data_IF_191597931418
#
_entry.id   IF_191597931418
#
_cell.length_a   1.000
_cell.length_b   1.000
_cell.length_c   1.000
_cell.angle_alpha   90.00
_cell.angle_beta   90.00
_cell.angle_gamma   90.00
#
_symmetry.space_group_name_H-M   'P 1'
#
loop_
_entity.id
_entity.type
_entity.pdbx_description
1 polymer ?
#
# COMPACT_ATOMS: atom_id res chain seq x y z
N UNK A 1 -13.11 -24.11 -20.91
CA UNK A 1 -11.62 -25.24 -21.36
C UNK A 1 -10.80 -24.23 -22.62
N UNK A 2 -11.26 -23.95 -23.30
CA UNK A 2 -10.56 -23.54 -24.59
C UNK A 2 -10.52 -22.28 -24.58
N UNK A 3 -11.14 -20.78 -23.73
CA UNK A 3 -10.38 -19.93 -22.92
C UNK A 3 -9.48 -19.65 -22.46
N UNK A 4 -9.37 -21.05 -21.63
CA UNK A 4 -8.10 -21.58 -20.42
C UNK A 4 -6.83 -21.92 -21.36
N UNK A 5 -6.60 -22.21 -22.64
CA UNK A 5 -6.00 -22.37 -23.39
C UNK A 5 -5.26 -21.29 -23.71
N UNK A 6 -6.32 -20.85 -24.67
CA UNK A 6 -5.34 -19.35 -25.13
C UNK A 6 -5.52 -18.56 -24.82
N UNK A 7 -5.80 -18.16 -22.92
CA UNK A 7 -5.52 -17.00 -22.31
C UNK A 7 -4.13 -17.54 -21.55
N UNK A 8 -3.69 -18.68 -21.05
CA UNK A 8 -2.00 -19.41 -20.57
C UNK A 8 -1.02 -18.12 -21.39
N UNK A 9 -0.65 -18.65 -22.63
CA UNK A 9 0.87 -17.82 -22.75
C UNK A 9 0.83 -15.89 -22.57
N UNK A 10 -0.71 -15.69 -22.97
CA UNK A 10 -1.19 -14.15 -22.60
C UNK A 10 -0.53 -14.17 -21.21
N UNK A 11 -1.24 -14.56 -20.08
CA UNK A 11 -1.20 -14.75 -18.96
C UNK A 11 0.05 -14.98 -18.13
N UNK A 12 0.89 -15.71 -18.96
CA UNK A 12 2.38 -15.95 -18.78
C UNK A 12 3.69 -14.77 -19.07
N UNK A 13 2.96 -13.86 -20.26
CA UNK A 13 3.62 -12.59 -20.33
C UNK A 13 3.26 -11.35 -19.50
N UNK A 14 2.11 -11.39 -19.25
CA UNK A 14 1.38 -10.31 -18.27
C UNK A 14 2.27 -10.75 -17.22
N UNK A 15 2.02 -11.87 -16.59
CA UNK A 15 2.42 -12.27 -15.01
C UNK A 15 4.16 -11.76 -15.69
N UNK A 16 5.11 -12.21 -16.24
CA UNK A 16 6.02 -11.91 -16.32
C UNK A 16 6.67 -9.91 -16.63
N UNK A 17 5.70 -9.65 -16.89
CA UNK A 17 5.79 -7.89 -17.12
C UNK A 17 5.26 -7.27 -15.80
N UNK A 18 4.42 -7.73 -14.82
CA UNK A 18 3.55 -6.67 -13.54
C UNK A 18 4.37 -7.67 -12.16
N UNK A 19 5.13 -8.72 -12.90
CA UNK A 19 5.31 -9.50 -11.39
C UNK A 19 6.71 -8.57 -11.20
N UNK A 20 7.30 -8.53 -9.94
CA UNK A 20 8.50 -8.01 -9.30
C UNK A 20 9.43 -8.80 -9.67
N UNK A 21 10.12 -8.80 -10.62
CA UNK A 21 11.74 -9.00 -10.59
C UNK A 21 12.67 -8.31 -10.47
N UNK A 22 13.37 -8.20 -9.29
CA UNK A 22 14.47 -7.22 -8.95
C UNK A 22 15.52 -7.03 -10.18
N UNK A 23 15.81 -7.71 -10.73
CA UNK A 23 16.71 -8.14 -11.79
C UNK A 23 16.48 -6.90 -12.73
N UNK A 24 15.25 -7.24 -13.53
CA UNK A 24 14.59 -6.67 -14.52
C UNK A 24 14.35 -5.16 -13.78
N UNK A 25 13.89 -4.89 -12.95
CA UNK A 25 13.94 -3.43 -12.06
C UNK A 25 15.34 -2.86 -12.12
N UNK A 26 16.29 -3.24 -12.11
CA UNK A 26 17.56 -2.37 -11.81
C UNK A 26 17.88 -2.56 -13.34
N UNK A 27 18.17 -3.27 -13.89
CA UNK A 27 18.97 -3.65 -15.56
C UNK A 27 18.13 -3.04 -16.54
N UNK A 28 16.84 -3.35 -16.45
CA UNK A 28 15.74 -2.72 -17.55
C UNK A 28 15.10 -1.54 -17.40
N UNK A 29 15.50 -0.83 -16.01
CA UNK A 29 14.26 0.38 -15.20
C UNK A 29 12.88 -0.18 -15.54
N UNK A 30 12.16 -1.30 -15.06
CA UNK A 30 11.31 -2.12 -15.06
C UNK A 30 10.40 -0.90 -13.54
N UNK A 31 9.90 0.08 -13.82
CA UNK A 31 10.04 0.83 -11.83
C UNK A 31 8.96 1.11 -11.44
N UNK A 32 8.04 0.00 -12.62
CA UNK A 32 6.09 -0.18 -12.35
C UNK A 32 5.92 -1.44 -11.50
N UNK A 33 6.85 -2.56 -11.86
CA UNK A 33 6.89 -3.55 -11.30
C UNK A 33 6.77 -3.67 -9.18
N UNK A 34 7.75 -2.83 -8.92
CA UNK A 34 7.26 -2.61 -7.23
C UNK A 34 6.05 -2.03 -6.89
N UNK A 35 4.94 -1.73 -7.71
CA UNK A 35 3.89 -0.91 -7.57
C UNK A 35 2.52 -2.28 -8.43
N UNK A 36 3.21 -3.21 -8.94
CA UNK A 36 1.82 -3.92 -10.29
C UNK A 36 2.51 -5.55 -9.24
N UNK A 37 2.94 -6.00 -8.86
CA UNK A 37 3.37 -7.10 -8.60
C UNK A 37 2.15 -7.83 -7.59
N UNK A 38 1.42 -7.06 -6.85
CA UNK A 38 0.25 -7.48 -5.95
C UNK A 38 -0.91 -8.01 -6.70
N UNK A 39 -0.69 -7.77 -8.01
CA UNK A 39 -1.89 -8.44 -9.20
C UNK A 39 -2.06 -9.50 -9.85
N UNK A 40 -0.69 -9.74 -9.89
CA UNK A 40 -0.72 -11.53 -10.30
C UNK A 40 -0.53 -12.28 -9.04
N UNK A 41 -1.21 -13.15 -9.41
CA UNK A 41 -0.90 -14.46 -8.53
C UNK A 41 -0.86 -15.70 -9.30
N UNK A 42 -0.09 -16.55 -9.10
CA UNK A 42 0.61 -18.06 -9.45
C UNK A 42 -0.80 -18.57 -9.84
N UNK A 43 -1.11 -19.05 -10.72
CA UNK A 43 -1.99 -19.82 -11.45
C UNK A 43 -2.63 -21.05 -10.59
N UNK A 44 -1.53 -21.81 -10.26
CA UNK A 44 -1.15 -23.15 -9.45
C UNK A 44 -1.84 -23.45 -8.16
N UNK A 45 -1.81 -21.84 -7.21
CA UNK A 45 -1.92 -21.70 -6.31
C UNK A 45 -3.08 -21.47 -5.49
N UNK A 46 -4.24 -21.57 -6.12
CA UNK A 46 -5.73 -21.22 -5.81
C UNK A 46 -6.34 -21.37 -4.72
N UNK A 47 -5.69 -21.98 -3.86
CA UNK A 47 -5.40 -22.50 -2.07
C UNK A 47 -5.26 -21.02 -1.45
N UNK A 48 -4.25 -20.88 -2.12
CA UNK A 48 -3.18 -19.70 -1.69
C UNK A 48 -3.75 -18.16 -1.50
N UNK A 49 -3.92 -18.16 -3.08
CA UNK A 49 -4.83 -17.17 -3.53
C UNK A 49 -6.14 -16.62 -2.93
N UNK A 50 -6.99 -17.36 -2.59
CA UNK A 50 -7.71 -17.73 -2.07
C UNK A 50 -8.01 -16.94 -0.49
N UNK A 51 -6.89 -17.52 0.54
CA UNK A 51 -6.25 -17.45 1.25
C UNK A 51 -6.42 -15.63 1.97
N UNK A 52 -5.02 -15.43 0.79
CA UNK A 52 -4.50 -14.27 0.83
C UNK A 52 -5.56 -13.00 0.76
N UNK A 53 -6.37 -13.29 -0.29
CA UNK A 53 -8.12 -12.70 -1.31
C UNK A 53 -8.69 -12.62 0.26
N UNK A 54 -9.20 -13.72 1.22
CA UNK A 54 -9.79 -13.38 2.16
C UNK A 54 -8.94 -12.82 3.35
N UNK A 55 -7.73 -12.71 3.75
CA UNK A 55 -6.82 -12.25 4.72
C UNK A 55 -7.11 -10.52 4.44
N UNK A 56 -6.81 -10.23 2.83
CA UNK A 56 -7.15 -9.04 2.30
C UNK A 56 -8.62 -8.22 2.68
N UNK A 57 -9.50 -8.75 2.49
CA UNK A 57 -10.90 -8.98 3.12
C UNK A 57 -11.24 -8.67 4.30
N UNK A 58 -10.55 -9.72 4.98
CA UNK A 58 -10.66 -9.44 6.48
C UNK A 58 -10.44 -8.60 7.25
N UNK A 59 -8.78 -8.43 7.07
CA UNK A 59 -8.03 -7.16 7.28
C UNK A 59 -8.55 -5.75 7.57
N UNK A 60 -9.21 -5.28 5.77
CA UNK A 60 -8.86 -4.72 5.07
C UNK A 60 -10.55 -3.67 5.29
N UNK A 61 -11.78 -4.87 6.04
CA UNK A 61 -13.10 -4.15 6.10
C UNK A 61 -12.63 -3.73 7.66
N UNK A 62 -11.98 -4.74 8.79
CA UNK A 62 -11.82 -4.08 9.79
C UNK A 62 -11.45 -2.41 9.87
N UNK A 63 -10.10 -2.10 9.34
CA UNK A 63 -9.51 -1.12 9.05
C UNK A 63 -10.15 0.13 8.37
N UNK A 64 -10.93 -0.34 7.59
CA UNK A 64 -11.99 0.51 6.75
C UNK A 64 -13.02 0.88 7.38
N UNK A 65 -13.61 0.16 8.51
CA UNK A 65 -14.83 0.71 9.13
C UNK A 65 -14.45 1.63 10.66
N UNK A 66 -12.90 2.32 10.89
CA UNK A 66 -12.27 2.98 11.76
C UNK A 66 -11.86 3.79 11.03
N UNK A 67 -11.24 3.72 9.49
CA UNK A 67 -10.49 5.08 9.19
C UNK A 67 -10.97 5.55 7.70
N UNK A 68 -11.78 4.35 7.35
CA UNK A 68 -12.37 4.72 5.80
C UNK A 68 -11.61 4.23 4.54
N UNK A 69 -12.05 4.15 3.42
CA UNK A 69 -11.80 3.34 2.36
C UNK A 69 -9.98 4.18 1.63
N UNK A 70 -10.29 5.31 1.54
CA UNK A 70 -9.18 5.92 1.37
C UNK A 70 -7.87 5.63 1.84
N UNK A 71 -7.90 6.10 3.77
CA UNK A 71 -7.04 5.33 4.27
C UNK A 71 -6.43 4.43 3.99
N UNK A 72 -7.52 3.10 4.15
CA UNK A 72 -6.80 2.05 3.98
C UNK A 72 -6.48 1.85 2.30
N UNK A 73 -6.64 2.01 1.47
CA UNK A 73 -5.98 2.08 0.44
C UNK A 73 -4.62 2.84 0.11
N UNK A 74 -4.42 3.48 0.64
CA UNK A 74 -3.03 4.74 0.72
C UNK A 74 -1.80 3.61 1.82
N UNK A 75 -2.78 3.21 2.60
CA UNK A 75 -1.56 2.28 3.91
C UNK A 75 -1.62 0.85 2.33
N UNK A 76 -2.38 0.76 2.35
CA UNK A 76 -2.09 -0.63 1.66
C UNK A 76 -0.89 -0.61 0.18
N UNK A 77 -1.16 0.63 -0.41
CA UNK A 77 -0.49 0.60 -1.67
C UNK A 77 0.85 1.42 -1.08
N UNK A 78 1.05 1.86 -0.13
CA UNK A 78 2.15 1.96 0.63
C UNK A 78 3.31 0.95 1.01
N UNK A 79 2.40 -0.07 1.70
CA UNK A 79 3.04 -1.20 1.93
C UNK A 79 3.15 -1.86 1.03
N UNK A 80 2.45 -2.13 -0.13
CA UNK A 80 2.90 -3.04 -1.03
C UNK A 80 4.07 -2.47 -1.79
N UNK A 81 4.50 -1.02 -2.04
CA UNK A 81 5.28 -0.18 -2.42
C UNK A 81 6.71 -0.50 -1.83
N UNK A 82 6.62 -0.71 0.07
CA UNK A 82 7.75 -0.58 0.38
C UNK A 82 8.33 -1.91 0.62
N UNK A 83 6.96 -2.91 0.58
CA UNK A 83 7.23 -4.43 0.31
C UNK A 83 8.53 -4.50 -1.13
N UNK A 84 8.07 -3.69 -2.24
CA UNK A 84 8.60 -4.16 -3.38
C UNK A 84 9.87 -3.65 -3.36
N UNK A 85 10.44 -2.07 -2.65
CA UNK A 85 11.12 -1.73 -2.84
C UNK A 85 12.22 -2.31 -1.59
N UNK A 86 11.70 -2.98 -0.81
CA UNK A 86 12.68 -3.81 0.37
C UNK A 86 13.35 -5.00 -0.56
N UNK A 87 12.52 -5.57 -1.55
CA UNK A 87 12.85 -6.94 -2.92
C UNK A 87 14.13 -6.59 -3.30
N UNK A 88 14.15 -4.99 -3.79
CA UNK A 88 14.81 -4.47 -4.98
C UNK A 88 16.15 -3.93 -3.64
N UNK A 89 16.24 -3.45 -2.20
CA UNK A 89 17.30 -2.68 -1.67
C UNK A 89 17.87 -4.36 -1.32
N UNK A 90 16.93 -5.75 -1.26
CA UNK A 90 17.90 -6.99 -1.04
C UNK A 90 18.75 -7.79 -2.12
N UNK A 91 18.41 -7.32 -3.11
CA UNK A 91 18.91 -7.20 -4.99
C UNK A 91 20.14 -7.25 -4.67
N UNK A 92 20.20 -5.82 -4.38
CA UNK A 92 21.92 -4.79 -3.74
C UNK A 92 22.38 -5.31 -3.37
N UNK A 93 21.88 -6.10 -1.85
CA UNK A 93 22.59 -6.58 -1.13
C UNK A 93 23.30 -7.44 -1.39
N UNK A 94 22.43 -8.34 -1.86
CA UNK A 94 23.14 -9.98 -1.99
C UNK A 94 22.84 -10.39 -3.51
N UNK A 95 23.69 -9.66 -4.39
CA UNK A 95 23.58 -9.91 -6.29
C UNK A 95 23.46 -11.72 -5.84
N UNK A 96 22.26 -12.14 -6.75
CA UNK A 96 22.08 -13.46 -7.07
C UNK A 96 19.99 -13.69 -6.31
N UNK A 97 20.09 -13.11 -4.99
CA UNK A 97 19.31 -13.44 -4.18
C UNK A 97 17.17 -12.83 -4.80
N UNK A 98 17.88 -13.00 -6.37
CA UNK A 98 16.94 -12.40 -6.80
C UNK A 98 15.81 -13.88 -7.32
N UNK A 99 14.29 -13.26 -6.45
CA UNK A 99 13.17 -13.83 -6.53
C UNK A 99 11.95 -13.28 -6.95
N UNK A 100 11.36 -14.01 -8.27
CA UNK A 100 10.13 -13.28 -8.68
C UNK A 100 9.25 -13.23 -7.88
N UNK A 101 8.44 -12.17 -7.32
CA UNK A 101 7.60 -11.91 -6.04
C UNK A 101 6.49 -11.64 -7.04
N UNK A 102 5.28 -11.94 -5.98
CA UNK A 102 3.65 -12.23 -6.77
C UNK A 102 3.03 -12.04 -4.96
N UNK A 103 1.60 -11.69 -5.53
CA UNK A 103 0.40 -11.53 -4.63
C UNK A 103 1.08 -10.44 -4.06
N UNK A 104 -0.31 -10.03 -3.02
CA UNK A 104 -0.53 -8.87 -2.19
C UNK A 104 -0.24 -9.11 -0.92
N UNK A 105 1.03 -10.27 -0.42
CA UNK A 105 1.47 -9.96 0.67
C UNK A 105 2.18 -9.15 1.77
N UNK A 106 2.81 -8.61 0.95
CA UNK A 106 3.90 -7.13 1.32
C UNK A 106 2.46 -6.17 1.94
N UNK A 107 0.79 -6.20 1.15
CA UNK A 107 0.16 -5.19 1.42
C UNK A 107 -0.39 -5.49 2.69
N UNK A 108 -0.70 -7.19 2.57
CA UNK A 108 -1.72 -7.79 4.11
C UNK A 108 -0.57 -7.36 4.91
N UNK A 109 1.10 -7.96 4.69
CA UNK A 109 1.73 -7.16 6.28
C UNK A 109 1.81 -5.79 6.80
N UNK A 110 1.35 -5.34 6.03
CA UNK A 110 1.55 -3.64 6.26
C UNK A 110 -0.10 -3.34 7.22
N UNK A 111 -1.44 -4.36 6.29
CA UNK A 111 -3.13 -4.09 7.23
C UNK A 111 -2.57 -4.47 8.72
N UNK A 112 -2.16 -5.90 8.43
CA UNK A 112 -1.50 -6.78 9.68
C UNK A 112 -0.81 -6.09 11.01
N UNK A 113 0.25 -5.28 10.33
CA UNK A 113 1.02 -4.32 11.63
C UNK A 113 -0.02 -3.28 12.23
N UNK A 114 -0.45 -2.87 10.58
CA UNK A 114 -1.59 -1.21 11.33
C UNK A 114 -2.72 -1.62 12.11
N UNK A 115 -3.52 -3.09 12.35
CA UNK A 115 -3.67 -3.44 13.28
C UNK A 115 -2.80 -3.78 14.59
N UNK A 116 -2.07 -4.72 14.73
CA UNK A 116 -1.34 -4.49 15.76
C UNK A 116 -1.08 -3.62 16.40
N UNK A 117 -1.20 -2.39 15.96
CA UNK A 117 -0.71 -1.03 16.16
C UNK A 117 -1.60 -0.06 16.91
N UNK A 118 -3.36 0.02 16.17
CA UNK A 118 -4.52 0.66 16.14
C UNK A 118 -5.41 -0.18 17.29
N UNK A 119 -5.33 -1.62 17.02
CA UNK A 119 -6.48 -2.46 17.81
C UNK A 119 -5.94 -3.10 18.39
N UNK A 120 -4.65 -3.03 19.08
CA UNK A 120 -3.65 -3.94 20.28
C UNK A 120 -4.40 -4.78 20.84
N UNK A 121 -4.94 -4.38 22.07
CA UNK A 121 -5.87 -5.24 22.53
C UNK A 121 -7.59 -5.74 22.26
N UNK A 122 -7.84 -5.20 20.96
CA UNK A 122 -9.05 -6.25 20.54
C UNK A 122 -8.95 -7.59 20.32
N UNK A 123 -9.70 -8.35 21.00
CA UNK A 123 -10.11 -9.34 20.88
C UNK A 123 -10.58 -10.29 19.56
N UNK A 124 -9.79 -11.06 18.67
CA UNK A 124 -9.97 -11.56 17.51
C UNK A 124 -10.28 -12.88 18.27
N UNK A 125 -11.74 -13.43 17.50
CA UNK A 125 -12.09 -14.74 17.80
C UNK A 125 -11.45 -15.32 16.26
N UNK A 126 -10.55 -16.70 16.52
CA UNK A 126 -9.86 -17.55 15.76
C UNK A 126 -11.27 -18.88 15.07
N UNK A 127 -11.59 -18.04 14.50
CA UNK A 127 -12.28 -19.38 14.18
C UNK A 127 -11.94 -20.54 13.05
N UNK A 128 -11.89 -22.04 13.38
CA UNK A 128 -13.43 -22.48 14.04
C UNK A 128 -12.90 -23.17 15.67
N UNK A 129 -11.80 -22.18 16.25
CA UNK A 129 -11.82 -22.73 17.19
C UNK A 129 -12.26 -21.34 18.46
N UNK A 130 -13.09 -21.65 19.20
CA UNK A 130 -13.50 -20.35 20.27
C UNK A 130 -12.29 -19.99 21.40
N UNK A 131 -11.44 -19.38 20.81
CA UNK A 131 -10.33 -19.13 21.45
C UNK A 131 -10.14 -17.76 21.21
N UNK A 132 -10.57 -16.65 21.77
CA UNK A 132 -9.92 -15.42 21.74
C UNK A 132 -8.62 -14.86 21.58
N UNK A 133 -7.89 -14.44 20.57
CA UNK A 133 -6.43 -13.91 21.17
C UNK A 133 -6.30 -12.11 20.36
N UNK A 134 -5.78 -11.33 21.73
CA UNK A 134 -5.91 -10.17 21.58
C UNK A 134 -4.84 -9.98 19.96
N UNK A 135 -4.67 -8.74 19.07
CA UNK A 135 -4.37 -8.68 17.80
C UNK A 135 -2.64 -8.61 18.11
N UNK A 136 -2.15 -7.76 19.18
CA UNK A 136 -0.97 -7.89 19.09
C UNK A 136 -0.47 -8.68 19.09
N UNK A 137 -0.57 -10.17 19.65
CA UNK A 137 -0.01 -11.66 19.89
C UNK A 137 -0.22 -12.13 18.63
N UNK A 138 -1.15 -11.86 17.36
CA UNK A 138 -1.28 -12.25 16.60
C UNK A 138 -0.95 -11.69 15.18
N UNK A 139 -0.29 -10.92 15.61
CA UNK A 139 0.71 -9.37 14.73
C UNK A 139 2.06 -10.19 15.10
N UNK A 140 2.65 -10.33 16.01
CA UNK A 140 3.64 -10.77 16.84
C UNK A 140 4.12 -12.04 16.36
N UNK A 141 3.35 -13.24 16.36
CA UNK A 141 3.46 -14.38 15.90
C UNK A 141 3.29 -14.21 14.20
N UNK A 142 2.97 -13.56 13.66
CA UNK A 142 3.27 -13.47 11.95
C UNK A 142 4.62 -12.78 11.89
N UNK A 143 4.96 -11.95 12.63
CA UNK A 143 6.10 -11.25 12.55
C UNK A 143 7.49 -12.14 13.01
N UNK A 144 7.34 -12.72 13.71
CA UNK A 144 7.78 -14.01 14.26
C UNK A 144 8.47 -15.26 12.74
N UNK A 145 7.08 -15.37 12.53
CA UNK A 145 7.54 -16.48 11.16
C UNK A 145 7.99 -15.76 10.22
N UNK A 146 7.64 -14.26 9.75
CA UNK A 146 8.52 -13.78 8.61
C UNK A 146 9.83 -13.61 9.19
N UNK A 147 10.41 -13.74 10.58
CA UNK A 147 11.80 -13.24 10.74
C UNK A 147 12.33 -14.67 10.74
N UNK A 148 11.79 -16.23 11.11
CA UNK A 148 12.30 -17.11 10.84
C UNK A 148 12.76 -17.41 9.63
N UNK A 149 11.38 -17.03 8.84
CA UNK A 149 11.54 -17.01 7.12
C UNK A 149 12.99 -16.41 6.65
N UNK A 150 13.25 -15.61 7.09
CA UNK A 150 14.63 -14.94 6.75
C UNK A 150 15.65 -15.62 6.67
N UNK A 151 15.72 -17.21 7.17
CA UNK A 151 17.35 -18.07 7.35
C UNK A 151 16.14 -19.19 6.76
N UNK A 152 15.66 -19.23 5.76
CA UNK A 152 15.07 -19.99 4.60
C UNK A 152 15.31 -19.54 3.50
N UNK A 153 15.11 -20.74 2.35
CA UNK A 153 15.01 -20.46 0.85
C UNK A 153 14.36 -19.29 0.48
N UNK A 154 12.86 -18.66 1.52
CA UNK A 154 12.47 -18.15 1.04
C UNK A 154 12.64 -16.32 1.55
N UNK A 155 14.12 -16.13 2.21
CA UNK A 155 14.27 -15.06 2.59
C UNK A 155 13.40 -13.49 1.87
N UNK A 156 13.99 -13.68 0.45
CA UNK A 156 13.47 -12.72 -0.48
C UNK A 156 11.80 -12.32 0.02
N UNK A 157 10.82 -13.71 0.13
CA UNK A 157 9.66 -13.35 0.66
C UNK A 157 9.70 -12.55 2.08
N UNK A 158 10.88 -13.36 2.84
CA UNK A 158 10.32 -12.56 4.39
C UNK A 158 10.73 -11.40 3.87
N UNK A 159 11.87 -10.90 3.35
CA UNK A 159 12.21 -9.16 3.31
C UNK A 159 10.95 -8.10 2.52
N UNK A 160 10.67 -8.80 1.96
CA UNK A 160 9.49 -8.32 1.30
C UNK A 160 7.85 -8.19 2.62
N UNK A 161 8.02 -9.21 2.60
CA UNK A 161 6.75 -8.86 3.87
C UNK A 161 7.01 -8.27 5.00
N UNK A 162 8.48 -8.27 5.72
CA UNK A 162 8.53 -7.23 6.79
C UNK A 162 8.87 -5.32 6.03
N UNK A 163 9.02 -5.54 4.44
CA UNK A 163 9.41 -4.59 3.88
C UNK A 163 8.18 -3.68 4.01
N UNK A 164 6.82 -4.52 3.66
CA UNK A 164 5.40 -3.90 3.95
C UNK A 164 5.12 -3.44 5.38
N UNK A 165 5.79 -3.80 6.27
CA UNK A 165 5.07 -4.17 7.51
C UNK A 165 5.61 -3.20 7.85
N UNK A 166 7.20 -2.87 7.76
CA UNK A 166 7.54 -1.54 8.38
C UNK A 166 7.53 -0.26 7.39
N UNK A 167 7.11 -0.26 6.42
CA UNK A 167 6.13 1.01 5.39
C UNK A 167 4.96 1.08 6.04
N UNK A 168 3.82 0.29 6.22
CA UNK A 168 2.84 -0.02 6.67
C UNK A 168 2.59 1.19 8.40
N UNK A 169 3.65 0.43 9.38
CA UNK A 169 4.01 0.88 10.06
C UNK A 169 4.07 2.88 9.80
N UNK A 170 5.13 2.93 9.45
CA UNK A 170 5.96 4.16 9.40
C UNK A 170 4.27 5.19 8.92
N UNK A 171 3.46 4.84 7.94
CA UNK A 171 2.50 5.23 7.52
C UNK A 171 1.37 5.08 8.51
N UNK A 172 1.17 4.27 9.36
CA UNK A 172 0.07 4.77 10.73
C UNK A 172 0.66 5.46 11.62
N UNK A 173 2.39 5.42 11.83
CA UNK A 173 2.65 6.63 12.94
C UNK A 173 2.88 7.88 12.13
N UNK A 174 2.70 8.24 11.26
CA UNK A 174 3.15 9.68 10.30
C UNK A 174 2.05 9.91 9.66
N UNK A 175 0.67 9.13 9.09
CA UNK A 175 0.09 9.77 8.68
C UNK A 175 -1.33 10.26 9.27
N UNK A 176 -2.02 11.33 9.07
CA UNK A 176 -3.17 12.10 9.10
C UNK A 176 -4.08 10.89 9.41
N UNK A 177 -5.16 11.21 11.01
CA UNK A 177 -6.03 10.64 11.07
C UNK A 177 -7.11 10.23 9.90
N UNK A 178 -7.11 11.17 8.46
CA UNK A 178 -7.68 10.97 7.26
C UNK A 178 -6.88 10.58 6.10
N UNK A 179 -5.63 10.26 6.28
CA UNK A 179 -4.70 10.37 4.99
C UNK A 179 -3.85 11.19 4.48
N UNK A 180 -2.81 10.74 3.77
CA UNK A 180 -2.14 12.11 2.97
C UNK A 180 -3.12 12.53 1.78
N UNK A 181 -3.81 11.91 1.54
CA UNK A 181 -4.65 12.72 0.10
C UNK A 181 -5.65 13.45 -0.02
N UNK A 182 -6.58 13.43 1.36
CA UNK A 182 -7.32 14.76 2.09
C UNK A 182 -6.71 15.42 2.63
N UNK A 183 -5.08 15.61 3.19
CA UNK A 183 -4.45 16.37 3.58
C UNK A 183 -4.17 17.32 2.50
N UNK A 184 -3.15 16.37 1.95
CA UNK A 184 -3.18 17.65 0.65
C UNK A 184 -4.46 18.04 -0.36
N UNK A 185 -5.11 17.73 -0.47
CA UNK A 185 -6.32 18.42 -1.07
C UNK A 185 -6.50 19.75 -0.06
N UNK A 186 -7.06 19.27 1.27
CA UNK A 186 -7.28 20.80 1.65
C UNK A 186 -6.44 21.77 1.64
N UNK A 187 -4.95 21.56 1.96
CA UNK A 187 -3.92 22.42 1.59
C UNK A 187 -3.52 23.08 -0.08
N UNK A 188 -4.20 22.52 -0.68
CA UNK A 188 -4.62 22.97 -2.43
C UNK A 188 -5.24 23.50 -2.44
N UNK A 189 -6.79 23.38 -1.71
CA UNK A 189 -7.78 24.26 -1.63
C UNK A 189 -7.85 25.32 -0.71
N UNK A 190 -6.85 25.73 0.11
CA UNK A 190 -6.49 26.51 1.28
C UNK A 190 -5.61 27.43 0.11
N UNK A 191 -4.42 26.94 -0.67
CA UNK A 191 -3.48 27.94 -1.52
C UNK A 191 -4.78 28.15 -2.41
N UNK A 192 -5.51 27.61 -3.06
CA UNK A 192 -6.17 27.91 -4.63
C UNK A 192 -7.10 29.47 -3.91
N UNK A 193 -7.80 28.82 -2.84
CA UNK A 193 -8.61 29.72 -1.94
C UNK A 193 -7.60 30.93 -1.58
N UNK A 194 -6.83 31.10 -1.06
CA UNK A 194 -5.87 32.30 -0.86
C UNK A 194 -5.40 33.21 -2.17
N UNK A 195 -4.93 32.41 -3.47
CA UNK A 195 -5.02 33.24 -4.90
C UNK A 195 -6.45 33.70 -4.96
N UNK A 196 -7.22 32.95 -5.03
CA UNK A 196 -8.60 33.73 -5.22
C UNK A 196 -9.00 34.86 -4.11
N UNK A 197 -8.84 34.91 -3.01
CA UNK A 197 -9.26 35.96 -2.22
C UNK A 197 -8.03 37.38 -2.62
N UNK A 198 -7.00 36.79 -2.75
CA UNK A 198 -5.78 37.98 -3.48
C UNK A 198 -6.21 38.80 -4.48
N UNK A 199 -6.74 37.88 -6.00
CA UNK A 199 -7.24 38.08 -7.09
C UNK A 199 -8.33 38.95 -6.66
N UNK A 200 -8.97 38.48 -5.95
CA UNK A 200 -10.48 39.61 -5.91
C UNK A 200 -10.20 40.85 -4.93
N UNK A 201 -9.31 41.10 -4.06
CA UNK A 201 -8.69 42.49 -3.48
C UNK A 201 -7.94 42.93 -4.49
N UNK A 202 -7.46 42.62 -5.65
CA UNK A 202 -6.58 43.22 -6.60
C UNK A 202 -7.96 43.73 -7.29
N UNK A 203 -8.87 43.41 -7.80
CA UNK A 203 -9.70 43.62 -8.52
C UNK A 203 -10.66 44.89 -7.89
N UNK A 204 -10.93 44.21 -6.42
CA UNK A 204 -12.21 45.49 -5.48
C UNK A 204 -10.82 46.47 -5.59
N UNK A 205 -9.89 46.93 -5.34
CA UNK A 205 -8.90 47.85 -5.85
C UNK A 205 -8.59 48.60 -6.85
N UNK A 206 -8.99 48.17 -7.98
CA UNK A 206 -8.86 48.93 -9.33
C UNK A 206 -9.98 49.72 -9.29
N UNK A 207 -11.39 48.99 -8.90
CA UNK A 207 -12.55 49.17 -9.05
C UNK A 207 -13.06 50.59 -8.24
N UNK A 208 -12.07 50.77 -6.83
CA UNK A 208 -12.50 51.78 -6.18
C UNK A 208 -11.41 53.03 -6.83
N UNK A 209 -10.73 52.31 -6.96
CA UNK A 209 -9.86 53.58 -8.08
C UNK A 209 -10.61 54.31 -9.07
N UNK A 210 -11.01 53.06 -9.86
CA UNK A 210 -11.75 53.96 -11.04
C UNK A 210 -13.14 54.41 -10.66
N UNK A 211 -13.95 53.99 -9.48
CA UNK A 211 -15.21 54.82 -8.80
C UNK A 211 -14.30 56.16 -8.26
N UNK A 212 -13.38 56.62 -7.65
CA UNK A 212 -13.05 57.84 -7.13
C UNK A 212 -12.64 58.56 -8.32
N UNK A 213 -11.93 58.22 -9.09
CA UNK A 213 -11.63 59.14 -10.83
C UNK A 213 -12.80 59.72 -11.14
N UNK A 214 -13.90 59.03 -11.21
CA UNK A 214 -15.58 59.19 -12.23
C UNK A 214 -15.93 59.69 -11.10
N UNK A 215 -15.89 59.85 -9.86
CA UNK A 215 -17.07 60.86 -8.60
C UNK A 215 -16.59 62.22 -8.68
N UNK A 216 -15.20 62.77 -9.26
CA UNK A 216 -14.28 63.61 -8.91
C UNK A 216 -14.62 64.65 -10.19
N UNK A 217 -15.43 64.11 -11.20
CA UNK A 217 -15.98 64.81 -12.47
C UNK A 217 -17.37 64.82 -12.67
#
# INVERSE_FOLDING_TARGET
>A
LILGVVARPLASEIGAILALDPALVVHHGWIWQPLTYFIIHPGAAILGTAFELLSLWFLGSLLEGGHGSRWLAELFFVSVLGAGLAAVALFFAMPGSGVVLYGCFGGIFGLLIAIGVLYADTPFMMFPFPVSIKAKYLVAVYMLIALAMLFSAQKAFAFAQLGGALFGFLYVKFSPRRGFALAGSETAYGLRNRYYRWKRRRAAKKFEVYMRKHRDN
#
